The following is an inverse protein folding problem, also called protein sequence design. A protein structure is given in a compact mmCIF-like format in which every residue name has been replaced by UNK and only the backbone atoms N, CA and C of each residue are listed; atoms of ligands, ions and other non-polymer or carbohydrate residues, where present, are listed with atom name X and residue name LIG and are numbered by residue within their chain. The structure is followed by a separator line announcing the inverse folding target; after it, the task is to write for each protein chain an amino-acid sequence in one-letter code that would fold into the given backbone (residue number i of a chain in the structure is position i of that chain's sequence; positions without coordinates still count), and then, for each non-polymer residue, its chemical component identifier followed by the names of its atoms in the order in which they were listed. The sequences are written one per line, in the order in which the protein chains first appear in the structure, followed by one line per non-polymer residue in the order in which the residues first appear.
data_IF_247873014509
#
_entry.id   IF_247873014509
#
_cell.length_a   1.000
_cell.length_b   1.000
_cell.length_c   1.000
_cell.angle_alpha   90.00
_cell.angle_beta   90.00
_cell.angle_gamma   90.00
#
_symmetry.space_group_name_H-M   'P 1'
#
loop_
_entity.id
_entity.type
_entity.pdbx_description
1 polymer ?
#
# COMPACT_ATOMS: atom_id res chain seq x y z
N UNK A 1 -18.63 16.58 -21.46
CA UNK A 1 -18.11 17.81 -20.80
C UNK A 1 -17.01 17.73 -19.93
N UNK A 2 -15.82 17.68 -20.66
CA UNK A 2 -14.57 16.82 -19.71
C UNK A 2 -14.02 18.11 -18.76
N UNK A 3 -14.35 17.84 -17.44
CA UNK A 3 -14.16 18.36 -16.57
C UNK A 3 -12.41 18.46 -15.85
N UNK A 4 -12.09 18.97 -17.16
CA UNK A 4 -10.20 18.65 -16.76
C UNK A 4 -10.44 19.71 -15.04
N UNK A 5 -9.91 18.59 -14.32
CA UNK A 5 -9.61 19.54 -12.82
C UNK A 5 -8.15 21.05 -13.08
N UNK A 6 -8.55 22.17 -13.30
CA UNK A 6 -7.45 23.21 -12.96
C UNK A 6 -6.33 22.86 -12.07
N UNK A 7 -5.43 22.48 -11.80
CA UNK A 7 -4.53 22.09 -10.83
C UNK A 7 -3.71 23.52 -10.96
N UNK A 8 -4.07 24.61 -9.55
CA UNK A 8 -3.57 25.78 -9.42
C UNK A 8 -2.36 25.93 -9.38
N UNK A 9 -1.31 26.71 -9.91
CA UNK A 9 0.09 26.99 -9.85
C UNK A 9 0.73 26.77 -8.27
N UNK A 10 0.06 26.98 -7.38
CA UNK A 10 0.29 26.39 -6.09
C UNK A 10 0.40 25.02 -5.90
N UNK A 11 -0.60 24.39 -6.24
CA UNK A 11 -0.80 23.03 -5.90
C UNK A 11 0.35 21.96 -6.42
N UNK A 12 0.43 22.80 -8.09
CA UNK A 12 1.78 21.88 -8.20
C UNK A 12 3.30 21.70 -7.59
N UNK A 13 3.51 23.40 -6.97
CA UNK A 13 4.35 23.75 -6.22
C UNK A 13 4.56 22.47 -5.32
N UNK A 14 3.50 22.04 -4.70
CA UNK A 14 3.35 21.31 -3.44
C UNK A 14 3.55 19.92 -3.19
N UNK A 15 3.06 19.70 -4.68
CA UNK A 15 2.67 18.48 -5.19
C UNK A 15 4.45 17.83 -6.02
N UNK A 16 5.24 18.79 -5.99
CA UNK A 16 6.66 18.25 -6.39
C UNK A 16 7.76 18.99 -5.44
N UNK A 17 7.25 19.26 -4.11
CA UNK A 17 7.98 19.59 -3.12
C UNK A 17 8.96 18.72 -2.66
N UNK A 18 10.36 18.76 -2.48
CA UNK A 18 11.55 18.40 -2.49
C UNK A 18 11.85 17.89 -3.85
N UNK A 19 11.25 17.00 -4.82
CA UNK A 19 11.65 16.84 -5.99
C UNK A 19 12.56 18.22 -6.88
N UNK A 20 13.85 17.50 -7.27
CA UNK A 20 14.27 18.23 -8.50
C UNK A 20 14.88 17.60 -9.65
N UNK A 21 14.65 18.24 -10.92
CA UNK A 21 14.86 17.21 -12.33
C UNK A 21 16.58 17.59 -12.27
N UNK A 22 17.45 17.00 -12.99
CA UNK A 22 18.39 17.52 -13.26
C UNK A 22 19.05 15.98 -14.35
N UNK A 23 18.49 17.12 -15.73
CA UNK A 23 18.52 16.31 -16.85
C UNK A 23 17.63 15.43 -16.80
N UNK A 24 17.48 14.33 -17.59
CA UNK A 24 16.40 12.85 -17.60
C UNK A 24 15.91 12.52 -15.99
N UNK A 25 16.62 12.94 -15.54
CA UNK A 25 16.38 12.40 -13.81
C UNK A 25 15.93 12.80 -12.64
N UNK A 26 15.28 12.49 -11.57
CA UNK A 26 14.46 12.97 -10.44
C UNK A 26 15.76 12.97 -8.82
N UNK A 27 15.26 13.51 -8.48
CA UNK A 27 16.72 13.66 -7.06
C UNK A 27 15.68 14.23 -5.95
N UNK A 28 15.35 13.56 -5.00
CA UNK A 28 15.08 14.01 -3.49
C UNK A 28 16.11 15.03 -3.01
N UNK A 29 15.35 15.81 -2.78
CA UNK A 29 16.20 17.15 -1.85
C UNK A 29 15.29 17.56 -0.82
N UNK A 30 16.10 17.68 0.44
CA UNK A 30 15.70 17.87 2.04
C UNK A 30 16.69 18.67 2.83
N UNK A 31 16.94 19.37 3.54
CA UNK A 31 18.18 20.09 4.24
C UNK A 31 19.21 19.96 3.38
N UNK A 32 19.24 20.39 2.38
CA UNK A 32 21.12 19.93 1.88
C UNK A 32 21.19 18.88 1.19
N UNK A 33 20.54 17.85 1.94
CA UNK A 33 20.85 16.55 1.22
C UNK A 33 19.72 15.67 0.29
N UNK A 34 20.83 15.33 -0.16
CA UNK A 34 20.27 14.01 -1.10
C UNK A 34 19.72 12.80 -1.03
N UNK A 35 18.67 12.24 -0.84
CA UNK A 35 18.07 10.95 -0.87
C UNK A 35 17.75 9.94 -1.84
N UNK A 36 17.94 10.25 -3.11
CA UNK A 36 18.07 9.08 -4.31
C UNK A 36 18.06 9.77 -5.64
N UNK A 37 18.14 9.21 -6.78
CA UNK A 37 17.85 9.63 -8.25
C UNK A 37 17.23 8.91 -9.03
N UNK A 38 16.17 8.91 -9.47
CA UNK A 38 15.44 8.37 -9.81
C UNK A 38 15.44 8.56 -11.43
N UNK A 39 15.06 7.57 -12.35
CA UNK A 39 14.66 7.70 -13.93
C UNK A 39 13.04 8.03 -13.94
N UNK A 40 12.04 7.35 -13.48
CA UNK A 40 10.81 7.89 -13.57
C UNK A 40 10.35 8.52 -11.90
N UNK A 41 9.29 9.69 -13.03
CA UNK A 41 8.97 10.78 -11.68
C UNK A 41 7.71 10.26 -10.84
N UNK A 42 7.44 9.38 -11.13
CA UNK A 42 6.32 8.37 -10.04
C UNK A 42 6.89 7.70 -9.07
N UNK A 43 8.66 7.02 -9.35
CA UNK A 43 9.11 6.47 -8.76
C UNK A 43 9.64 7.62 -7.70
N UNK A 44 10.58 8.52 -7.66
CA UNK A 44 10.97 10.03 -6.93
C UNK A 44 10.04 10.38 -6.37
N UNK A 45 8.22 10.37 -6.21
CA UNK A 45 7.02 10.90 -5.57
C UNK A 45 6.66 9.96 -4.74
N UNK A 46 6.92 9.02 -5.04
CA UNK A 46 6.62 7.73 -3.71
C UNK A 46 7.73 7.44 -2.97
N UNK A 47 8.65 7.27 -3.23
CA UNK A 47 10.12 7.93 -2.38
C UNK A 47 10.13 8.62 -1.21
N UNK A 48 9.75 9.90 -2.25
CA UNK A 48 9.38 11.08 -1.58
C UNK A 48 8.54 10.91 0.16
N UNK A 49 7.49 10.26 -0.66
CA UNK A 49 6.17 10.07 0.28
C UNK A 49 6.58 9.56 1.61
N UNK A 50 7.59 8.35 1.38
CA UNK A 50 7.95 7.53 2.34
C UNK A 50 8.71 8.40 3.26
N UNK A 51 9.57 8.66 2.75
CA UNK A 51 10.60 9.73 3.03
C UNK A 51 10.11 10.67 4.22
N UNK A 52 8.79 11.50 3.99
CA UNK A 52 8.10 12.37 4.36
C UNK A 52 7.47 11.83 5.55
N UNK A 53 6.65 10.39 5.64
CA UNK A 53 6.64 9.24 6.70
C UNK A 53 7.02 8.67 7.75
N UNK A 54 8.54 8.84 7.58
CA UNK A 54 9.76 8.09 7.77
C UNK A 54 10.42 9.66 8.36
N UNK A 55 9.98 11.08 8.40
CA UNK A 55 10.65 12.36 9.17
C UNK A 55 11.99 12.13 8.26
N UNK A 56 12.19 11.86 6.98
CA UNK A 56 13.44 12.13 6.50
C UNK A 56 14.40 11.18 7.68
N UNK A 57 14.21 10.64 8.48
CA UNK A 57 15.29 9.32 8.24
C UNK A 57 15.33 7.68 7.67
N UNK A 58 16.32 7.56 7.22
CA UNK A 58 16.59 6.93 5.84
C UNK A 58 16.74 5.78 7.06
N UNK A 59 17.33 5.16 8.11
CA UNK A 59 17.84 4.10 8.52
C UNK A 59 15.82 3.52 9.05
N UNK A 60 15.06 4.41 9.16
CA UNK A 60 13.32 3.88 9.21
C UNK A 60 12.96 3.58 8.26
N UNK A 61 13.27 3.52 6.75
CA UNK A 61 12.76 3.80 5.56
C UNK A 61 12.94 2.26 5.37
N UNK A 62 12.21 1.36 5.72
CA UNK A 62 11.80 -0.27 5.37
C UNK A 62 11.34 -0.11 4.08
N UNK A 63 12.02 -0.88 3.62
CA UNK A 63 11.34 -1.08 2.00
C UNK A 63 9.67 -1.47 2.53
N UNK A 64 9.15 -0.91 1.98
CA UNK A 64 7.14 -1.02 1.83
C UNK A 64 6.96 -1.74 0.40
N UNK A 65 6.89 -2.65 0.33
CA UNK A 65 6.22 -3.62 -1.08
C UNK A 65 4.74 -3.07 -1.40
N UNK A 66 4.66 -1.90 -1.16
CA UNK A 66 3.31 -1.23 -1.27
C UNK A 66 3.47 -0.84 -2.97
N UNK A 67 2.51 -0.97 -4.05
CA UNK A 67 2.19 -0.39 -5.02
C UNK A 67 2.14 1.21 -5.26
N UNK A 68 3.26 1.77 -5.73
CA UNK A 68 3.46 2.83 -6.45
C UNK A 68 2.46 3.55 -6.81
N UNK A 69 1.36 4.42 -6.21
CA UNK A 69 0.42 5.04 -6.19
C UNK A 69 0.29 5.80 -7.26
N UNK A 70 1.17 6.20 -7.61
CA UNK A 70 2.05 7.18 -9.10
C UNK A 70 2.11 6.27 -10.21
N UNK A 71 2.26 5.22 -10.11
CA UNK A 71 2.60 4.56 -11.89
C UNK A 71 1.70 4.75 -12.57
N UNK A 72 0.35 4.40 -12.27
CA UNK A 72 -0.56 4.48 -13.26
C UNK A 72 -1.69 6.04 -13.43
N UNK A 73 -1.09 7.15 -12.57
CA UNK A 73 -1.36 8.41 -12.38
C UNK A 73 -1.25 8.89 -13.45
N UNK A 74 -2.43 10.12 -14.24
CA UNK A 74 -1.61 11.43 -15.11
C UNK A 74 -1.27 12.54 -13.88
N UNK A 75 0.41 12.57 -14.23
CA UNK A 75 0.70 13.43 -13.29
C UNK A 75 0.48 14.94 -13.87
N UNK A 76 0.57 16.06 -12.61
CA UNK A 76 0.44 17.47 -13.47
C UNK A 76 1.52 17.56 -14.02
N UNK A 77 1.63 18.87 -14.82
CA UNK A 77 3.52 18.80 -15.51
C UNK A 77 4.57 19.29 -14.61
N UNK A 78 5.47 18.41 -14.64
CA UNK A 78 6.65 18.87 -13.90
C UNK A 78 7.03 20.61 -14.16
N UNK A 79 7.16 21.31 -13.33
CA UNK A 79 7.55 23.01 -13.35
C UNK A 79 9.06 23.26 -13.91
N UNK A 80 8.64 24.20 -15.05
CA UNK A 80 10.26 24.39 -16.04
C UNK A 80 11.13 24.91 -14.96
N UNK A 81 10.65 25.69 -13.97
CA UNK A 81 11.52 26.82 -13.16
C UNK A 81 11.11 26.22 -11.78
N UNK A 82 12.41 26.18 -10.73
CA UNK A 82 11.93 26.44 -9.61
C UNK A 82 11.54 27.12 -8.84
N UNK A 83 10.43 27.78 -8.16
CA UNK A 83 9.87 29.02 -7.68
C UNK A 83 10.68 29.52 -6.78
N UNK A 84 11.11 30.51 -6.32
CA UNK A 84 12.16 31.04 -5.60
C UNK A 84 11.22 31.36 -4.58
N UNK A 85 11.65 31.41 -2.86
CA UNK A 85 10.85 31.69 -2.01
C UNK A 85 10.39 30.80 -0.71
N UNK A 86 9.88 31.27 0.40
CA UNK A 86 9.42 30.64 1.11
C UNK A 86 8.03 30.18 0.52
N UNK A 87 7.46 29.13 0.95
CA UNK A 87 5.86 28.93 0.42
C UNK A 87 5.07 29.42 0.89
N UNK A 88 4.43 30.69 1.33
CA UNK A 88 3.45 31.54 1.90
C UNK A 88 2.17 30.97 1.37
N UNK A 89 1.89 29.77 1.90
CA UNK A 89 0.55 29.58 1.67
C UNK A 89 0.08 29.49 3.12
N UNK A 90 -1.55 28.90 3.38
CA UNK A 90 -1.74 28.71 4.41
C UNK A 90 -1.18 27.37 5.13
N UNK A 91 -0.10 27.33 5.86
CA UNK A 91 -0.04 26.02 6.22
C UNK A 91 -1.04 25.29 6.89
N UNK A 92 -1.10 24.48 6.03
CA UNK A 92 -2.32 23.32 5.61
C UNK A 92 -2.01 22.44 7.10
N UNK A 93 -3.19 22.06 7.82
CA UNK A 93 -2.49 21.34 8.94
C UNK A 93 -2.61 19.81 8.66
N UNK A 94 -1.50 19.37 7.65
CA UNK A 94 -1.30 17.89 7.19
C UNK A 94 -1.88 17.32 8.20
N UNK A 95 -1.64 17.02 9.65
CA UNK A 95 -2.41 16.17 10.70
C UNK A 95 -3.95 15.93 10.95
N UNK A 96 -4.30 17.69 10.69
CA UNK A 96 -5.73 17.25 10.62
C UNK A 96 -6.43 16.80 9.35
N UNK A 97 -6.34 16.97 8.59
CA UNK A 97 -6.50 16.83 7.20
C UNK A 97 -6.52 15.03 7.20
N UNK A 98 -4.70 14.66 7.13
CA UNK A 98 -4.39 13.48 6.91
C UNK A 98 -4.48 12.31 8.33
N UNK A 99 -4.58 12.98 9.80
CA UNK A 99 -3.62 12.11 10.72
C UNK A 99 -2.69 11.80 10.81
N UNK A 100 -2.15 11.03 12.01
CA UNK A 100 -0.77 10.75 11.77
C UNK A 100 -1.18 9.33 12.58
N UNK A 101 0.37 8.25 12.61
CA UNK A 101 0.57 7.45 12.97
C UNK A 101 1.79 7.50 14.31
N UNK A 102 1.16 7.15 15.33
CA UNK A 102 2.19 7.29 16.40
C UNK A 102 2.26 5.64 17.39
N UNK A 103 3.60 5.70 17.38
CA UNK A 103 4.22 4.27 18.03
C UNK A 103 4.16 4.55 19.40
N UNK A 104 2.96 3.74 20.52
CA UNK A 104 3.00 3.92 21.66
C UNK A 104 4.07 2.81 22.24
N UNK A 105 4.97 3.61 22.99
CA UNK A 105 6.03 2.88 23.33
C UNK A 105 5.74 1.65 24.54
N UNK A 106 4.76 1.89 24.95
CA UNK A 106 3.83 1.14 26.30
C UNK A 106 3.47 0.16 25.92
N UNK A 107 3.15 -0.21 25.21
CA UNK A 107 1.95 -1.00 24.40
C UNK A 107 2.29 -1.73 23.01
N UNK A 108 3.89 -1.59 22.61
CA UNK A 108 4.81 -2.00 21.45
C UNK A 108 3.95 -1.29 20.17
N UNK A 109 2.84 -1.05 20.11
CA UNK A 109 1.79 -0.53 18.90
C UNK A 109 1.69 0.74 18.11
N UNK A 110 1.38 0.64 16.89
CA UNK A 110 0.82 1.92 15.98
C UNK A 110 -0.45 2.11 16.29
N UNK A 111 -0.57 3.45 16.64
CA UNK A 111 -1.74 4.17 16.80
C UNK A 111 -2.07 4.81 15.83
N UNK A 112 -3.11 4.67 15.08
CA UNK A 112 -3.84 5.38 14.13
C UNK A 112 -4.73 6.99 15.18
N UNK A 113 -4.47 7.94 14.52
CA UNK A 113 -4.94 9.18 15.56
C UNK A 113 -5.01 10.44 14.32
N UNK A 114 -6.72 11.38 14.72
CA UNK A 114 -6.73 12.70 14.24
C UNK A 114 -7.30 13.16 14.84
N UNK A 115 -6.51 14.47 15.68
CA UNK A 115 -6.96 15.16 16.65
C UNK A 115 -6.92 14.16 17.97
N UNK A 116 -8.18 14.20 18.31
CA UNK A 116 -8.14 13.63 19.65
C UNK A 116 -8.65 11.80 19.59
N UNK A 117 -8.54 12.05 18.21
CA UNK A 117 -10.02 10.58 17.93
C UNK A 117 -8.68 9.53 17.77
N UNK A 118 -8.64 8.27 18.37
CA UNK A 118 -7.98 6.97 17.70
C UNK A 118 -9.09 5.97 17.01
N UNK A 119 -8.14 5.80 16.11
CA UNK A 119 -8.87 4.32 15.53
C UNK A 119 -8.41 3.53 15.25
N UNK A 120 -7.39 2.93 16.42
CA UNK A 120 -7.09 1.32 16.56
C UNK A 120 -5.26 1.40 16.99
N UNK A 121 -5.52 0.26 17.40
CA UNK A 121 -3.60 0.11 17.61
C UNK A 121 -3.40 -1.40 16.73
N UNK A 122 -1.65 -1.35 16.09
CA UNK A 122 -1.51 -2.63 15.05
C UNK A 122 -0.15 -2.83 15.83
N UNK A 123 0.14 -4.40 15.53
CA UNK A 123 1.16 -4.33 15.33
C UNK A 123 2.13 -4.25 14.65
N UNK A 124 2.01 -3.63 13.69
CA UNK A 124 3.13 -3.09 12.69
C UNK A 124 2.78 -2.27 11.51
N UNK A 125 3.57 -1.15 11.33
CA UNK A 125 3.36 0.28 10.52
C UNK A 125 2.53 -0.14 9.90
N UNK A 126 2.47 -0.71 8.77
CA UNK A 126 2.29 -1.50 7.54
C UNK A 126 0.55 -1.05 7.99
N UNK A 127 0.56 -2.25 8.62
CA UNK A 127 -0.73 -2.61 9.08
C UNK A 127 -1.96 -1.38 9.06
N UNK A 128 -1.09 -0.05 10.34
CA UNK A 128 -1.51 1.12 10.87
C UNK A 128 -1.90 2.23 9.34
N UNK A 129 -0.55 1.64 8.28
CA UNK A 129 -0.84 2.82 6.99
C UNK A 129 -2.27 2.60 6.06
N UNK A 130 -2.17 0.92 6.16
CA UNK A 130 -3.22 0.59 5.27
C UNK A 130 -5.20 1.16 6.03
N UNK A 131 -5.18 0.94 7.61
CA UNK A 131 -5.61 1.39 8.10
C UNK A 131 -6.26 2.69 7.90
N UNK A 132 -5.16 3.56 7.85
CA UNK A 132 -5.09 5.35 7.91
C UNK A 132 -5.65 5.16 6.65
N UNK A 133 -5.14 4.62 5.01
CA UNK A 133 -5.69 4.74 3.74
C UNK A 133 -6.91 4.81 3.84
N UNK A 134 -7.37 3.57 3.73
CA UNK A 134 -8.44 3.03 4.11
C UNK A 134 -10.01 4.54 4.69
N UNK A 135 -9.75 4.78 6.10
CA UNK A 135 -10.32 5.83 7.04
C UNK A 135 -9.89 6.93 5.85
N UNK A 136 -9.01 7.52 5.23
CA UNK A 136 -8.54 9.02 4.51
C UNK A 136 -9.99 8.58 3.03
N UNK A 137 -9.86 7.51 2.53
CA UNK A 137 -10.99 7.05 1.38
C UNK A 137 -12.16 7.39 2.06
N UNK A 138 -12.72 6.78 3.19
CA UNK A 138 -14.13 6.93 3.65
C UNK A 138 -14.19 7.68 4.40
N UNK A 139 -13.62 9.14 4.71
CA UNK A 139 -14.24 10.42 5.23
C UNK A 139 -13.51 10.50 7.06
N UNK A 140 -12.95 9.29 7.57
CA UNK A 140 -12.64 9.03 8.11
C UNK A 140 -13.99 8.06 9.26
N UNK A 141 -14.41 8.23 8.31
CA UNK A 141 -15.99 6.96 8.94
C UNK A 141 -15.17 5.67 9.68
N UNK A 142 -15.47 5.39 11.11
CA UNK A 142 -14.85 4.14 11.40
C UNK A 142 -16.17 3.13 11.33
N UNK A 143 -17.00 2.99 11.02
CA UNK A 143 -17.75 1.87 9.91
C UNK A 143 -16.92 1.01 9.11
N UNK A 144 -16.01 1.69 8.33
CA UNK A 144 -15.51 1.50 7.03
C UNK A 144 -14.30 0.16 7.60
N UNK A 145 -13.87 0.53 8.88
CA UNK A 145 -12.68 0.09 9.48
C UNK A 145 -13.77 -1.96 10.00
N UNK A 146 -14.86 -1.52 10.54
CA UNK A 146 -15.36 -2.95 10.61
C UNK A 146 -16.32 -3.92 9.14
N UNK A 147 -16.51 -2.91 8.25
CA UNK A 147 -17.28 -3.72 6.47
C UNK A 147 -15.68 -4.34 6.09
N UNK A 148 -14.46 -3.59 6.38
CA UNK A 148 -13.11 -4.10 5.88
C UNK A 148 -12.88 -5.72 6.42
N UNK A 149 -12.79 -5.83 8.04
CA UNK A 149 -12.88 -6.57 8.90
C UNK A 149 -13.58 -7.82 8.51
N UNK A 150 -15.05 -7.62 8.39
CA UNK A 150 -15.82 -8.00 7.24
C UNK A 150 -15.68 -9.06 6.27
N UNK A 151 -15.27 -8.21 5.02
CA UNK A 151 -14.77 -8.51 4.02
C UNK A 151 -13.65 -9.48 3.96
N UNK A 152 -12.49 -9.28 4.95
CA UNK A 152 -10.99 -9.86 4.98
C UNK A 152 -11.88 -11.53 5.78
N UNK A 153 -12.22 -11.39 6.61
CA UNK A 153 -12.85 -12.70 7.12
C UNK A 153 -14.06 -13.53 6.33
N UNK A 154 -15.21 -12.60 5.71
CA UNK A 154 -15.16 -13.54 4.73
C UNK A 154 -14.56 -14.26 3.18
N UNK A 155 -13.90 -13.48 2.74
CA UNK A 155 -12.29 -13.84 1.79
C UNK A 155 -11.85 -15.20 2.41
N UNK A 156 -11.37 -14.98 3.79
CA UNK A 156 -10.31 -16.00 4.29
C UNK A 156 -11.30 -17.29 4.56
N UNK A 157 -12.53 -17.32 4.69
CA UNK A 157 -13.81 -18.41 5.10
C UNK A 157 -14.17 -19.18 4.13
N UNK A 158 -13.79 -18.17 2.87
CA UNK A 158 -14.27 -18.56 0.82
C UNK A 158 -13.14 -19.41 0.40
N UNK A 159 -11.89 -18.68 0.69
CA UNK A 159 -10.19 -19.34 0.68
C UNK A 159 -9.95 -20.46 1.55
N UNK A 160 -10.43 -20.73 2.68
CA UNK A 160 -10.27 -22.32 3.62
C UNK A 160 -11.56 -23.03 3.16
N UNK A 161 -12.79 -22.65 2.39
CA UNK A 161 -13.80 -23.72 2.00
C UNK A 161 -12.92 -23.92 0.56
N UNK A 162 -12.09 -23.62 -0.17
CA UNK A 162 -11.70 -23.74 -1.40
C UNK A 162 -10.48 -24.48 -0.96
N UNK A 163 -9.90 -24.53 -0.09
CA UNK A 163 -8.95 -25.54 0.71
C UNK A 163 -9.60 -26.91 0.93
N UNK A 164 -10.28 -26.86 1.59
CA UNK A 164 -10.98 -27.86 2.40
C UNK A 164 -12.32 -29.19 1.39
N UNK A 165 -12.23 -28.53 -0.13
CA UNK A 165 -12.97 -29.84 -1.42
C UNK A 165 -11.79 -30.16 -1.92
N UNK A 166 -11.11 -31.44 -1.40
CA UNK A 166 -10.09 -32.14 -2.04
C UNK A 166 -11.26 -32.35 -3.32
N UNK A 167 -10.75 -32.08 -4.40
CA UNK A 167 -11.43 -32.73 -5.94
C UNK A 167 -10.55 -34.16 -5.59
N UNK A 168 -11.35 -35.31 -5.49
CA UNK A 168 -11.33 -36.61 -5.88
C UNK A 168 -10.01 -36.37 -7.09
N UNK A 169 -9.13 -37.04 -7.12
CA UNK A 169 -7.81 -37.08 -8.11
C UNK A 169 -8.79 -38.19 -9.10
N UNK A 170 -8.87 -37.80 -10.10
CA UNK A 170 -9.54 -38.86 -11.03
C UNK A 170 -8.12 -39.92 -11.86
N UNK A 171 -7.16 -39.38 -10.66
CA UNK A 171 -5.90 -39.93 -11.88
C UNK A 171 -4.96 -40.53 -10.89
N UNK A 172 -4.70 -41.59 -10.88
CA UNK A 172 -3.20 -42.23 -9.89
C UNK A 172 -2.14 -41.56 -10.02
N UNK A 173 -1.67 -41.06 -8.25
CA UNK A 173 -0.62 -40.41 -8.15
C UNK A 173 0.61 -40.75 -8.25
N UNK A 174 0.67 -42.51 -8.54
CA UNK A 174 1.88 -42.99 -9.04
C UNK A 174 2.20 -43.11 -10.20
N UNK A 175 1.44 -43.12 -11.36
CA UNK A 175 1.19 -43.47 -12.65
C UNK A 175 0.80 -42.39 -13.94
N UNK A 176 0.21 -41.45 -13.21
CA UNK A 176 -1.21 -40.48 -13.90
C UNK A 176 -2.24 -41.01 -14.54
N UNK A 177 -2.35 -42.92 -14.91
CA UNK A 177 -4.03 -43.06 -15.01
C UNK A 177 -5.24 -42.79 -14.47
N UNK A 178 -5.94 -42.50 -15.35
CA UNK A 178 -7.59 -42.28 -14.90
C UNK A 178 -7.77 -43.40 -14.00
N UNK A 179 -8.29 -43.22 -12.80
CA UNK A 179 -9.13 -43.94 -12.13
C UNK A 179 -10.49 -43.48 -11.45
N UNK A 180 -11.48 -44.56 -11.58
CA UNK A 180 -12.81 -44.23 -10.90
C UNK A 180 -12.55 -44.16 -9.60
N UNK A 181 -13.65 -43.58 -9.06
CA UNK A 181 -14.27 -43.56 -7.63
C UNK A 181 -14.09 -44.49 -6.74
N UNK A 182 -14.53 -45.60 -7.51
CA UNK A 182 -14.54 -47.01 -6.72
C UNK A 182 -13.24 -47.67 -6.01
N UNK A 183 -12.10 -47.77 -7.40
CA UNK A 183 -10.74 -48.14 -7.48
C UNK A 183 -10.16 -47.96 -6.41
N UNK A 184 -9.48 -49.35 -5.69
CA UNK A 184 -8.58 -49.46 -4.54
C UNK A 184 -7.45 -50.07 -5.15
N UNK A 185 -7.10 -50.31 -6.32
CA UNK A 185 -5.54 -50.41 -7.26
C UNK A 185 -5.81 -49.64 -8.15
N UNK A 186 -4.38 -48.91 -8.53
CA UNK A 186 -4.28 -48.23 -9.99
C UNK A 186 -4.49 -49.83 -10.49
N UNK A 187 -5.28 -49.95 -11.79
CA UNK A 187 -5.28 -51.02 -12.72
C UNK A 187 -3.59 -51.18 -13.73
N UNK A 188 -2.52 -50.27 -13.84
CA UNK A 188 -1.56 -50.10 -14.45
C UNK A 188 -0.72 -50.49 -13.53
N UNK A 189 -0.46 -49.70 -12.54
CA UNK A 189 0.71 -49.62 -11.65
C UNK A 189 0.41 -50.66 -10.74
N UNK A 190 -0.29 -51.14 -9.98
CA UNK A 190 -0.91 -51.79 -9.15
C UNK A 190 -0.38 -51.27 -7.51
N UNK A 191 -0.45 -49.73 -7.97
CA UNK A 191 0.03 -49.16 -6.83
C UNK A 191 -1.22 -49.07 -5.78
N UNK A 192 -1.38 -49.25 -4.92
CA UNK A 192 -2.73 -49.04 -3.88
C UNK A 192 -3.47 -47.73 -3.64
N UNK A 193 -4.36 -47.24 -4.09
CA UNK A 193 -4.99 -45.86 -4.37
C UNK A 193 -5.95 -45.79 -2.52
N UNK A 194 -5.06 -44.99 -1.99
CA UNK A 194 -4.92 -44.04 -0.66
C UNK A 194 -6.57 -43.21 -0.69
N UNK A 195 -7.54 -43.36 -0.34
CA UNK A 195 -8.82 -42.29 -0.01
C UNK A 195 -8.69 -41.72 1.37
N UNK A 196 -8.29 -40.37 0.72
CA UNK A 196 -8.26 -39.98 2.19
C UNK A 196 -9.37 -38.75 2.20
#
# INVERSE_FOLDING_TARGET
MNGGVKIESTDIRYFYRNIVKSGKKYRIKHNNKDYGEFSKLSDALYERDCLFYCKFDYDLLVECDLPNKYENMELPPFPEHRPRGQIKGLKFNKKEREGEIVFDHKERKFCVIRGEEHFGKYNTMVEAYYVKKILMENDWDKACLIQNKRIREDIFLNQKIKASTPKLNKYCPNCGNKVKEEDIICKICGIRLVKD
#
